data_IF_872338150435
#
_entry.id   IF_872338150435
#
_cell.length_a   1.000
_cell.length_b   1.000
_cell.length_c   1.000
_cell.angle_alpha   90.00
_cell.angle_beta   90.00
_cell.angle_gamma   90.00
#
_symmetry.space_group_name_H-M   'P 1'
#
loop_
_entity.id
_entity.type
_entity.pdbx_description
1 polymer ?
#
# COMPACT_ATOMS: atom_id res chain seq x y z
N UNK A 1 -0.49 -18.13 -13.60
CA UNK A 1 -0.48 -16.19 -13.71
C UNK A 1 0.20 -15.78 -13.43
N UNK A 2 1.11 -14.59 -13.58
CA UNK A 2 1.80 -13.40 -12.90
C UNK A 2 1.19 -13.16 -11.69
N UNK A 3 1.12 -12.68 -10.73
CA UNK A 3 0.40 -12.00 -9.51
C UNK A 3 0.01 -10.33 -9.72
N UNK A 4 -1.10 -10.30 -9.81
CA UNK A 4 -1.82 -9.10 -10.22
C UNK A 4 -2.03 -7.90 -8.96
N UNK A 5 -2.34 -6.57 -8.65
CA UNK A 5 -2.76 -5.43 -8.52
C UNK A 5 -3.64 -4.71 -8.80
N UNK A 6 -4.85 -5.03 -8.21
CA UNK A 6 -5.47 -3.42 -8.22
C UNK A 6 -6.18 -2.89 -7.52
N UNK A 7 -6.94 -1.47 -7.83
CA UNK A 7 -7.32 -0.42 -7.56
C UNK A 7 -8.87 -1.38 -6.82
N UNK A 8 -9.51 -1.12 -5.73
CA UNK A 8 -10.07 -1.69 -4.72
C UNK A 8 -11.98 -0.86 -5.14
N UNK A 9 -11.24 -0.03 -5.94
CA UNK A 9 -12.80 1.17 -6.82
C UNK A 9 -12.65 0.73 -7.85
N UNK A 10 -12.28 1.23 -8.43
CA UNK A 10 -12.13 1.02 -10.10
C UNK A 10 -11.81 -0.39 -10.89
N UNK A 11 -11.66 -1.37 -10.12
CA UNK A 11 -10.93 -2.64 -10.35
C UNK A 11 -9.62 -2.47 -11.66
N UNK A 12 -9.31 -1.41 -11.77
CA UNK A 12 -8.24 -1.11 -12.31
C UNK A 12 -6.89 -1.85 -12.03
N UNK A 13 -5.88 -2.28 -13.11
CA UNK A 13 -4.64 -2.95 -12.73
C UNK A 13 -3.72 -1.91 -12.57
N UNK A 14 -3.02 -2.13 -11.57
CA UNK A 14 -2.46 -0.78 -10.44
C UNK A 14 -0.74 -1.22 -11.14
N UNK A 15 -0.61 -2.34 -11.30
CA UNK A 15 0.84 -3.04 -11.45
C UNK A 15 0.94 -2.97 -13.60
N UNK A 16 2.29 -2.91 -13.62
CA UNK A 16 2.94 -2.63 -14.94
C UNK A 16 4.34 -3.20 -14.97
N UNK A 17 4.79 -4.52 -15.50
CA UNK A 17 5.91 -5.38 -15.57
C UNK A 17 6.38 -5.44 -14.36
N UNK A 18 6.90 -4.86 -13.30
CA UNK A 18 7.68 -5.30 -12.61
C UNK A 18 7.23 -4.61 -11.26
N UNK A 19 6.56 -3.23 -11.40
CA UNK A 19 6.11 -2.28 -10.47
C UNK A 19 4.70 -2.03 -10.26
N UNK A 20 4.41 -1.19 -9.23
CA UNK A 20 3.07 -0.94 -8.59
C UNK A 20 2.78 0.76 -8.94
N UNK A 21 2.27 1.26 -9.61
CA UNK A 21 2.26 2.55 -9.66
C UNK A 21 0.96 3.52 -8.51
N UNK A 22 1.54 4.36 -8.31
CA UNK A 22 0.94 5.15 -7.85
C UNK A 22 0.66 6.98 -7.95
N UNK A 23 0.00 7.29 -7.87
CA UNK A 23 0.12 9.03 -7.73
C UNK A 23 -0.16 9.72 -6.21
N UNK A 24 1.12 9.94 -6.10
CA UNK A 24 1.20 10.56 -4.54
C UNK A 24 0.40 12.00 -4.28
N UNK A 25 -0.02 12.51 -3.63
CA UNK A 25 -0.35 13.62 -2.70
C UNK A 25 0.08 14.10 -1.59
N UNK A 26 1.23 15.00 -0.99
CA UNK A 26 1.58 15.17 -0.11
C UNK A 26 0.57 16.39 0.49
N UNK A 27 0.25 16.51 1.99
CA UNK A 27 -0.08 17.62 2.85
C UNK A 27 0.26 19.19 1.89
N UNK A 28 1.55 19.10 1.97
CA UNK A 28 1.70 20.31 1.55
C UNK A 28 1.40 20.92 -0.35
N UNK A 29 0.61 19.70 -0.32
CA UNK A 29 0.43 19.75 -1.81
C UNK A 29 1.68 18.94 -3.47
N UNK A 30 2.64 18.81 -2.50
CA UNK A 30 3.50 18.30 -3.51
C UNK A 30 2.87 16.65 -4.16
N UNK A 31 3.06 16.61 -5.37
CA UNK A 31 2.10 15.46 -6.08
C UNK A 31 3.18 14.54 -6.94
N UNK A 32 3.61 13.43 -7.41
CA UNK A 32 4.16 12.29 -8.65
C UNK A 32 3.38 11.64 -8.72
N UNK A 33 4.21 10.43 -9.35
CA UNK A 33 4.30 9.17 -9.52
C UNK A 33 5.45 8.86 -8.66
N UNK A 34 4.81 7.29 -8.04
CA UNK A 34 5.79 6.71 -7.50
C UNK A 34 5.24 5.22 -7.96
N UNK A 35 6.35 4.32 -7.92
CA UNK A 35 6.53 3.39 -8.72
C UNK A 35 7.11 2.38 -7.45
N UNK A 36 6.48 0.94 -6.45
CA UNK A 36 6.88 0.62 -5.82
C UNK A 36 6.77 -1.09 -6.24
N UNK A 37 7.87 -1.91 -5.76
CA UNK A 37 7.97 -3.16 -5.82
C UNK A 37 6.81 -4.03 -5.60
N UNK A 38 6.08 -4.73 -5.90
CA UNK A 38 5.04 -5.71 -5.56
C UNK A 38 5.49 -6.65 -4.82
N UNK A 39 7.24 -7.33 -4.35
CA UNK A 39 7.36 -8.00 -3.30
C UNK A 39 6.73 -7.34 -1.82
N UNK A 40 6.45 -8.06 -1.35
CA UNK A 40 6.04 -7.41 -0.11
C UNK A 40 7.03 -8.00 1.28
N UNK A 41 7.21 -6.65 1.46
CA UNK A 41 8.47 -6.45 2.48
C UNK A 41 9.34 -5.74 1.43
N UNK A 42 9.33 -5.06 0.79
CA UNK A 42 10.11 -4.18 0.10
C UNK A 42 9.88 -2.50 -0.01
N UNK A 43 10.59 -1.99 0.64
CA UNK A 43 9.77 -0.64 0.82
C UNK A 43 10.56 0.37 -0.34
N UNK A 44 11.58 -0.26 -1.13
CA UNK A 44 12.16 0.40 -1.93
C UNK A 44 10.93 1.61 -2.62
N UNK A 45 11.13 2.90 -3.27
CA UNK A 45 10.31 3.37 -4.34
C UNK A 45 11.58 4.19 -5.26
N UNK A 46 10.56 4.25 -6.14
CA UNK A 46 10.94 4.98 -7.71
C UNK A 46 10.05 5.78 -7.79
N UNK A 47 10.70 7.45 -8.09
CA UNK A 47 10.02 8.36 -8.38
C UNK A 47 10.69 9.68 -9.33
N UNK A 48 10.20 10.65 -10.02
CA UNK A 48 10.77 11.72 -10.59
C UNK A 48 11.90 12.39 -9.34
N UNK A 49 13.09 12.81 -9.75
CA UNK A 49 13.88 13.28 -8.72
C UNK A 49 13.21 14.69 -8.12
N UNK A 50 12.46 15.35 -8.57
CA UNK A 50 11.88 16.63 -8.01
C UNK A 50 10.95 16.05 -7.16
N UNK A 51 10.43 15.04 -6.97
CA UNK A 51 9.48 14.61 -5.76
C UNK A 51 10.34 14.10 -4.46
N UNK A 52 9.97 15.39 -3.35
CA UNK A 52 11.11 14.87 -2.30
C UNK A 52 10.44 14.33 -0.95
N UNK A 53 10.00 13.63 -0.85
CA UNK A 53 9.37 13.12 0.52
C UNK A 53 9.96 13.26 1.41
N UNK A 54 9.92 13.82 2.57
CA UNK A 54 10.17 13.90 3.92
C UNK A 54 10.55 12.61 4.91
N UNK A 55 11.53 12.33 5.83
CA UNK A 55 10.80 11.45 6.65
C UNK A 55 9.77 11.41 7.68
N UNK A 56 8.47 10.91 7.71
CA UNK A 56 7.53 11.69 8.57
C UNK A 56 6.17 11.85 8.15
N UNK A 57 6.90 12.33 6.58
CA UNK A 57 5.63 12.88 5.87
C UNK A 57 4.51 12.03 5.40
N UNK A 58 3.07 12.14 5.58
CA UNK A 58 1.95 11.78 5.66
C UNK A 58 1.73 11.96 3.87
N UNK A 59 1.97 11.14 3.24
CA UNK A 59 1.91 10.64 1.52
C UNK A 59 0.59 9.97 1.27
N UNK A 60 -0.09 10.36 0.75
CA UNK A 60 -1.77 10.21 0.50
C UNK A 60 -1.27 9.51 -1.15
N UNK A 61 -1.97 8.34 -1.27
CA UNK A 61 -2.15 7.06 -2.28
C UNK A 61 -3.13 7.23 -2.60
N UNK A 62 -3.29 7.55 -3.87
CA UNK A 62 -4.10 7.97 -5.10
C UNK A 62 -4.15 6.93 -6.33
N UNK A 63 -5.25 6.25 -6.57
CA UNK A 63 -5.17 5.59 -7.77
C UNK A 63 -5.12 6.50 -8.75
N UNK A 64 -4.41 6.23 -10.01
CA UNK A 64 -3.55 6.88 -11.21
C UNK A 64 -4.72 7.11 -12.33
N UNK A 65 -5.80 5.77 -12.07
CA UNK A 65 -7.02 5.71 -12.90
C UNK A 65 -8.38 6.01 -12.61
N UNK A 66 -8.14 6.16 -11.57
CA UNK A 66 -9.77 6.47 -11.26
C UNK A 66 -9.94 7.76 -10.56
N UNK A 67 -9.00 8.87 -9.44
CA UNK A 67 -8.08 9.42 -8.96
C UNK A 67 -8.52 9.01 -7.45
N UNK A 68 -9.45 7.93 -7.01
CA UNK A 68 -10.12 7.56 -5.85
C UNK A 68 -8.70 7.32 -5.16
N UNK A 69 -9.05 7.84 -3.38
CA UNK A 69 -8.38 7.95 -2.53
C UNK A 69 -8.10 6.52 -1.96
N UNK A 70 -7.00 5.55 -2.09
CA UNK A 70 -6.87 4.39 -1.52
C UNK A 70 -6.85 4.09 -0.29
N UNK A 71 -7.06 5.09 0.49
CA UNK A 71 -7.35 4.80 2.04
C UNK A 71 -8.19 3.52 3.05
N UNK A 72 -7.38 2.88 3.64
CA UNK A 72 -8.00 1.38 4.09
C UNK A 72 -8.84 2.21 5.33
N UNK A 73 -10.56 2.51 4.65
CA UNK A 73 -11.11 3.92 5.53
C UNK A 73 -11.62 2.53 6.95
N UNK A 74 -11.61 1.39 6.41
CA UNK A 74 -12.00 0.28 7.46
C UNK A 74 -11.57 0.53 8.64
N UNK A 75 -10.58 0.57 8.82
CA UNK A 75 -9.48 1.25 9.77
C UNK A 75 -9.49 2.05 10.66
N UNK A 76 -9.78 2.28 11.78
CA UNK A 76 -9.68 4.02 12.65
C UNK A 76 -8.12 5.08 12.46
N UNK A 77 -7.82 4.48 11.36
CA UNK A 77 -6.88 5.63 11.05
C UNK A 77 -6.43 5.78 9.45
N UNK A 78 -5.67 7.13 9.81
CA UNK A 78 -5.43 7.80 8.22
C UNK A 78 -4.17 7.17 7.58
N UNK A 79 -3.85 6.79 8.33
CA UNK A 79 -2.07 6.27 7.79
C UNK A 79 -2.16 5.12 7.16
N UNK A 80 -2.80 4.17 6.34
CA UNK A 80 -3.18 3.42 6.10
C UNK A 80 -3.64 3.18 4.57
N UNK A 81 -3.20 2.79 3.52
CA UNK A 81 -3.34 2.78 2.63
C UNK A 81 -4.15 1.45 1.96
N UNK A 82 -4.50 0.99 0.98
CA UNK A 82 -5.16 -0.42 0.72
C UNK A 82 -5.13 -0.90 -0.54
N UNK A 83 -4.90 -1.76 -1.23
CA UNK A 83 -4.94 -2.47 -2.71
C UNK A 83 -5.28 -3.61 -2.72
N UNK A 84 -5.94 -4.31 -3.56
CA UNK A 84 -6.29 -5.65 -4.07
C UNK A 84 -5.26 -6.33 -4.41
N UNK A 85 -4.41 -7.59 -3.93
CA UNK A 85 -3.53 -8.87 -4.51
C UNK A 85 -4.38 -9.84 -5.14
N UNK A 86 -4.33 -10.06 -6.09
CA UNK A 86 -4.95 -11.31 -6.58
C UNK A 86 -3.45 -12.61 -7.01
N UNK A 87 -3.38 -13.20 -6.58
CA UNK A 87 -2.26 -14.46 -6.68
C UNK A 87 -2.61 -15.07 -7.99
N UNK A 88 -1.40 -16.00 -7.90
CA UNK A 88 -1.42 -16.91 -9.51
C UNK A 88 -2.34 -18.13 -9.61
N UNK A 89 -3.12 -18.26 -8.49
CA UNK A 89 -4.38 -18.94 -8.29
C UNK A 89 -5.38 -18.43 -8.23
N UNK A 90 -5.35 -16.83 -8.38
CA UNK A 90 -7.05 -16.15 -8.25
C UNK A 90 -7.21 -16.11 -7.11
N UNK A 91 -6.76 -15.97 -5.84
CA UNK A 91 -6.98 -15.58 -4.66
C UNK A 91 -6.91 -14.43 -4.24
N UNK A 92 -7.70 -13.75 -3.70
CA UNK A 92 -7.84 -11.87 -3.79
C UNK A 92 -7.39 -11.98 -2.30
N UNK A 93 -6.11 -10.99 -1.97
CA UNK A 93 -5.53 -10.88 -1.12
C UNK A 93 -5.80 -9.01 -0.54
N UNK A 94 -6.48 -8.58 0.70
CA UNK A 94 -6.16 -7.05 1.10
C UNK A 94 -4.91 -6.83 1.41
N UNK A 95 -3.62 -6.43 0.56
CA UNK A 95 -2.32 -5.50 0.62
C UNK A 95 -3.18 -4.13 1.32
N UNK A 96 -2.68 -3.81 2.59
CA UNK A 96 -2.66 -2.80 3.20
C UNK A 96 -1.27 -2.48 3.87
N UNK A 97 -0.75 -1.31 3.54
CA UNK A 97 0.70 -0.29 4.13
C UNK A 97 0.28 1.24 4.70
N UNK A 98 1.41 1.73 5.67
CA UNK A 98 1.52 2.82 5.64
C UNK A 98 1.46 4.05 4.60
N UNK A 99 1.09 4.50 4.63
CA UNK A 99 1.15 6.25 4.17
C UNK A 99 2.14 7.33 4.46
N UNK A 100 2.78 6.61 6.05
CA UNK A 100 4.26 7.55 6.61
C UNK A 100 5.39 7.16 5.94
N UNK A 101 6.23 8.25 5.25
CA UNK A 101 7.64 8.19 4.57
C UNK A 101 8.15 7.62 6.30
N UNK A 102 8.75 6.61 5.78
CA UNK A 102 9.93 6.03 7.33
C UNK A 102 9.50 4.96 7.46
N UNK A 103 7.89 4.95 7.83
CA UNK A 103 7.03 3.41 8.61
C UNK A 103 7.44 2.17 7.27
N UNK A 104 8.00 1.76 7.65
CA UNK A 104 7.97 -0.03 6.84
C UNK A 104 6.85 -0.84 7.69
N UNK A 105 5.63 -0.66 7.31
CA UNK A 105 4.89 -1.85 7.64
C UNK A 105 4.14 -2.00 6.36
N UNK A 106 3.58 -3.45 6.00
CA UNK A 106 2.71 -4.28 5.44
C UNK A 106 1.68 -5.19 5.28
N UNK A 107 0.11 -5.66 5.54
CA UNK A 107 -0.52 -6.50 6.11
C UNK A 107 -0.83 -7.12 4.72
N UNK A 108 -0.55 -8.57 4.35
CA UNK A 108 -1.65 -9.21 3.39
C UNK A 108 -2.53 -10.32 4.46
N UNK A 109 -3.92 -10.10 4.33
CA UNK A 109 -5.01 -10.32 4.61
C UNK A 109 -5.88 -10.81 3.74
N UNK A 110 -6.55 -12.01 4.28
CA UNK A 110 -7.23 -12.89 3.23
C UNK A 110 -8.42 -13.34 4.42
N UNK A 111 -9.67 -13.96 4.20
CA UNK A 111 -10.84 -14.50 4.92
C UNK A 111 -9.77 -15.77 5.92
N UNK A 112 -8.51 -15.94 6.09
CA UNK A 112 -7.66 -17.28 6.55
C UNK A 112 -6.49 -16.96 6.53
N UNK A 113 -6.06 -15.95 5.86
CA UNK A 113 -4.35 -15.90 6.56
C UNK A 113 -4.13 -14.28 6.81
N UNK A 114 -3.21 -14.22 8.06
CA UNK A 114 -3.24 -12.44 8.22
C UNK A 114 -1.67 -12.69 8.40
N UNK A 115 -0.74 -11.81 7.60
CA UNK A 115 0.68 -11.76 7.73
C UNK A 115 0.85 -10.41 7.70
N UNK A 116 2.34 -10.21 8.43
CA UNK A 116 2.35 -9.37 8.99
C UNK A 116 3.81 -8.94 8.67
N UNK A 117 4.56 -7.62 7.56
CA UNK A 117 6.00 -7.59 7.31
C UNK A 117 6.01 -5.88 7.52
N UNK A 118 7.49 -6.31 8.18
CA UNK A 118 8.68 -4.91 8.33
C UNK A 118 8.51 -4.58 10.30
N UNK A 119 9.51 -3.71 10.19
CA UNK A 119 9.71 -3.57 11.31
C UNK A 119 8.75 -2.60 12.42
N UNK A 120 7.67 -1.96 11.27
CA UNK A 120 6.81 -0.70 11.79
C UNK A 120 5.45 -1.62 12.17
N UNK A 121 5.51 -3.04 11.92
CA UNK A 121 4.35 -3.99 11.58
C UNK A 121 3.53 -4.43 12.72
N UNK A 122 3.70 -3.84 13.87
CA UNK A 122 3.07 -4.00 15.16
C UNK A 122 2.64 -2.72 15.42
N UNK A 123 2.59 -1.63 15.14
CA UNK A 123 2.27 0.05 15.23
C UNK A 123 0.51 -0.20 14.90
N UNK A 124 0.16 -1.01 14.37
CA UNK A 124 -1.37 -0.80 13.56
C UNK A 124 -2.16 -2.27 13.91
N UNK A 125 -1.26 -3.17 14.58
CA UNK A 125 -1.61 -5.00 14.59
C UNK A 125 -3.31 -4.69 15.40
N UNK A 126 -3.05 -3.60 16.16
CA UNK A 126 -4.22 -3.29 17.21
C UNK A 126 -5.86 -3.31 16.59
N UNK A 127 -5.87 -2.68 15.37
CA UNK A 127 -7.24 -2.50 14.14
C UNK A 127 -7.32 -3.69 13.20
N UNK A 128 -6.67 -4.71 13.77
CA UNK A 128 -7.12 -5.79 12.97
C UNK A 128 -7.69 -6.84 13.48
N UNK A 129 -7.66 -6.84 15.27
CA UNK A 129 -8.10 -7.91 16.07
C UNK A 129 -7.11 -8.71 16.45
N UNK A 130 -6.21 -8.99 15.91
CA UNK A 130 -5.19 -10.36 15.73
C UNK A 130 -4.19 -10.01 16.53
N UNK A 131 -3.19 -11.14 17.23
CA UNK A 131 -2.20 -10.89 18.08
C UNK A 131 -1.13 -11.45 17.21
N UNK A 132 0.35 -10.58 17.36
CA UNK A 132 1.30 -10.66 16.27
C UNK A 132 1.60 -12.12 16.80
N UNK A 133 1.92 -13.38 15.94
CA UNK A 133 3.00 -14.17 16.26
C UNK A 133 4.35 -14.04 15.57
N UNK A 134 5.09 -13.89 16.51
CA UNK A 134 6.42 -13.75 17.06
C UNK A 134 7.40 -14.96 16.42
#
# INVERSE_FOLDING_TARGET
MNKSYICPYCKGHLMIDKDIIFLTKTVNGESGLILISPEIGDYGYKSHPSVNYKEGDHVNFICPICYENLDAKEYETKNLAKIIMIDEDGKHYSIVFSKIKGQKCTYKISDDTFEAYGKNSGDYMNFFGETPMF
#
